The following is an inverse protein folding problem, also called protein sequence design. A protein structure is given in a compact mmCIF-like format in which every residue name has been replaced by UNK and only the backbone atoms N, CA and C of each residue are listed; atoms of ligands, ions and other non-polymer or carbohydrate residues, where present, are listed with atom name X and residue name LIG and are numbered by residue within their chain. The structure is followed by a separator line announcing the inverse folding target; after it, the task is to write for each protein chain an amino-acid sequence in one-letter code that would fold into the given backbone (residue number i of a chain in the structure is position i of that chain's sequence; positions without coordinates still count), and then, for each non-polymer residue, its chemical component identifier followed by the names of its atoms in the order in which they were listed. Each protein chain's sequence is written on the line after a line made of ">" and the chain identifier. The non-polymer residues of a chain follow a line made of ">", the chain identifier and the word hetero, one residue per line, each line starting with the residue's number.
data_IF_915880583738
#
_entry.id   IF_915880583738
#
_cell.length_a   1.000
_cell.length_b   1.000
_cell.length_c   1.000
_cell.angle_alpha   90.00
_cell.angle_beta   90.00
_cell.angle_gamma   90.00
#
_symmetry.space_group_name_H-M   'P 1'
#
loop_
_entity.id
_entity.type
_entity.pdbx_description
1 polymer ?
#
# COMPACT_ATOMS: atom_id res chain seq x y z
N UNK A 1 -20.30 -29.32 10.14
CA UNK A 1 -19.60 -29.16 11.11
C UNK A 1 -19.16 -29.90 12.49
N UNK A 2 -17.91 -30.76 11.91
CA UNK A 2 -17.58 -31.36 12.74
C UNK A 2 -16.23 -31.89 12.78
N UNK A 3 -15.06 -31.32 11.84
CA UNK A 3 -14.29 -31.26 12.39
C UNK A 3 -12.90 -30.34 12.65
N UNK A 4 -13.46 -29.30 12.66
CA UNK A 4 -13.01 -27.57 13.17
C UNK A 4 -13.45 -27.99 14.94
N UNK A 5 -13.54 -29.07 15.68
CA UNK A 5 -13.54 -28.86 16.89
C UNK A 5 -12.57 -29.81 17.61
N UNK A 6 -11.76 -30.49 16.50
CA UNK A 6 -10.45 -31.57 16.82
C UNK A 6 -9.07 -30.67 17.17
N UNK A 7 -8.99 -29.70 16.04
CA UNK A 7 -8.14 -28.35 16.34
C UNK A 7 -8.08 -28.25 17.48
N UNK A 8 -8.73 -27.62 18.12
CA UNK A 8 -8.62 -26.98 19.57
C UNK A 8 -7.75 -27.06 20.41
N UNK A 9 -7.07 -28.35 20.43
CA UNK A 9 -6.17 -28.42 21.25
C UNK A 9 -4.46 -28.57 20.57
N UNK A 10 -4.58 -27.64 19.63
CA UNK A 10 -3.07 -27.83 18.89
C UNK A 10 -2.14 -26.53 18.85
N UNK A 11 -3.00 -25.62 19.49
CA UNK A 11 -2.34 -24.15 19.94
C UNK A 11 -1.36 -24.20 21.37
N UNK A 12 -0.14 -24.30 21.72
CA UNK A 12 -0.03 -24.48 22.87
C UNK A 12 0.60 -23.18 23.34
N UNK A 13 -0.66 -22.68 23.80
CA UNK A 13 -0.79 -21.30 24.92
C UNK A 13 -0.17 -22.00 26.02
N UNK A 14 0.96 -20.52 26.59
CA UNK A 14 1.30 -21.12 28.13
C UNK A 14 -0.17 -21.22 28.73
N UNK A 15 -0.50 -22.41 29.64
CA UNK A 15 -1.38 -23.23 29.63
C UNK A 15 -2.48 -21.85 30.80
N UNK A 16 -1.97 -21.23 31.35
CA UNK A 16 -2.66 -19.70 32.29
C UNK A 16 -3.12 -18.54 31.80
N UNK A 17 -2.99 -17.99 30.32
CA UNK A 17 -3.58 -16.81 29.74
C UNK A 17 -5.24 -16.83 29.01
N UNK A 18 -6.00 -16.67 30.56
CA UNK A 18 -7.31 -16.45 30.00
C UNK A 18 -7.61 -15.53 29.17
N UNK A 19 -6.60 -13.78 29.59
CA UNK A 19 -6.69 -12.73 28.90
C UNK A 19 -5.89 -12.21 27.70
N UNK A 20 -6.06 -10.96 27.26
CA UNK A 20 -5.04 -10.57 26.12
C UNK A 20 -4.41 -9.63 27.16
N UNK A 21 -2.98 -9.35 26.35
CA UNK A 21 -2.30 -9.42 25.33
C UNK A 21 -1.77 -10.93 25.29
N UNK A 22 -1.72 -12.18 24.58
CA UNK A 22 -1.36 -13.31 24.40
C UNK A 22 -0.82 -13.59 23.08
N UNK A 23 0.56 -14.68 23.74
CA UNK A 23 1.10 -14.83 22.54
C UNK A 23 0.60 -16.43 22.07
N UNK A 24 0.96 -16.74 20.72
CA UNK A 24 0.45 -17.82 20.42
C UNK A 24 1.40 -18.72 19.78
N UNK A 25 1.87 -20.07 20.02
CA UNK A 25 2.69 -20.70 18.92
C UNK A 25 2.07 -21.05 17.97
N UNK A 26 2.25 -21.24 16.99
CA UNK A 26 1.69 -21.44 15.53
C UNK A 26 2.22 -22.74 15.07
N UNK A 27 3.63 -22.48 14.97
CA UNK A 27 4.73 -23.34 14.33
C UNK A 27 5.35 -23.70 15.94
N UNK A 28 5.67 -25.04 16.19
CA UNK A 28 6.31 -24.95 17.33
C UNK A 28 8.11 -24.85 17.18
N UNK A 29 8.87 -23.62 18.01
CA UNK A 29 9.84 -23.48 17.62
C UNK A 29 10.12 -22.62 16.56
N UNK A 30 9.26 -22.02 15.91
CA UNK A 30 9.14 -21.11 14.75
C UNK A 30 8.54 -20.36 14.36
N UNK A 31 7.35 -20.72 14.20
CA UNK A 31 6.40 -18.94 14.49
C UNK A 31 5.29 -18.75 15.49
N UNK A 32 5.12 -17.36 15.88
CA UNK A 32 4.46 -16.94 17.19
C UNK A 32 3.40 -15.41 16.57
N UNK A 33 2.71 -15.56 17.05
CA UNK A 33 1.55 -14.27 16.75
C UNK A 33 1.36 -13.78 18.11
N UNK A 34 1.49 -12.74 18.57
CA UNK A 34 1.23 -11.92 19.80
C UNK A 34 -0.28 -11.25 19.57
N UNK A 35 -1.25 -11.37 20.09
CA UNK A 35 -2.83 -11.17 19.57
C UNK A 35 -2.67 -10.08 21.08
N UNK A 36 -3.37 -8.82 20.74
CA UNK A 36 -3.75 -7.72 21.68
C UNK A 36 -5.13 -7.15 21.42
N UNK A 37 -5.59 -6.39 22.68
CA UNK A 37 -6.68 -5.09 22.30
C UNK A 37 -5.72 -4.33 21.87
N UNK A 38 -6.32 -3.80 20.69
CA UNK A 38 -6.09 -2.55 20.02
C UNK A 38 -6.70 -1.32 20.20
N UNK A 39 -6.60 0.02 20.37
CA UNK A 39 -7.47 1.37 20.20
C UNK A 39 -7.38 2.17 19.10
N UNK A 40 -8.09 1.70 18.19
CA UNK A 40 -8.55 2.62 16.92
C UNK A 40 -8.61 4.43 17.36
N UNK A 41 -7.59 4.71 16.49
CA UNK A 41 -7.52 6.37 16.99
C UNK A 41 -8.62 7.07 15.95
N UNK A 42 -9.28 6.61 15.21
CA UNK A 42 -10.71 7.12 14.46
C UNK A 42 -11.60 6.37 14.33
N UNK A 43 -12.61 5.93 14.95
CA UNK A 43 -13.59 5.45 14.02
C UNK A 43 -15.29 6.04 13.36
N UNK A 44 -15.35 5.87 12.43
CA UNK A 44 -16.54 6.27 11.53
C UNK A 44 -17.96 6.60 12.07
N UNK A 45 -18.16 5.62 13.20
CA UNK A 45 -19.45 5.33 14.20
C UNK A 45 -19.40 6.05 15.75
N UNK A 46 -18.20 6.63 15.64
CA UNK A 46 -17.73 6.49 17.17
C UNK A 46 -18.43 5.33 18.46
N UNK A 47 -18.69 4.40 17.72
CA UNK A 47 -19.63 3.22 19.20
C UNK A 47 -18.48 2.06 19.55
N UNK A 48 -17.79 1.66 17.99
CA UNK A 48 -16.62 0.73 18.73
C UNK A 48 -15.35 0.90 18.13
N UNK A 49 -14.09 1.59 18.96
CA UNK A 49 -12.80 1.68 19.22
C UNK A 49 -11.88 0.67 19.23
N UNK A 50 -12.67 -0.81 19.40
CA UNK A 50 -11.45 -1.54 19.69
C UNK A 50 -11.61 -2.55 18.85
N UNK A 51 -10.40 -3.05 18.49
CA UNK A 51 -9.66 -4.01 17.32
C UNK A 51 -8.65 -5.35 18.34
N UNK A 52 -9.02 -5.94 17.67
CA UNK A 52 -7.56 -7.05 18.28
C UNK A 52 -6.69 -7.22 17.27
N UNK A 53 -5.08 -6.60 17.83
CA UNK A 53 -4.39 -6.56 16.86
C UNK A 53 -3.34 -8.44 16.92
N UNK A 54 -2.83 -8.71 15.59
CA UNK A 54 -1.85 -9.47 15.10
C UNK A 54 -1.38 -9.26 14.50
N UNK A 55 0.16 -9.76 15.36
CA UNK A 55 1.62 -9.31 15.33
C UNK A 55 2.59 -10.76 15.19
N UNK A 56 3.00 -11.25 14.02
CA UNK A 56 3.71 -12.24 13.85
C UNK A 56 5.42 -12.09 14.95
N UNK A 57 5.71 -13.13 14.86
CA UNK A 57 6.90 -13.32 15.32
C UNK A 57 7.50 -14.37 14.63
N UNK A 58 8.35 -14.76 13.70
CA UNK A 58 9.56 -15.62 12.87
C UNK A 58 9.58 -15.96 11.72
N UNK A 59 8.35 -15.26 10.74
CA UNK A 59 8.42 -14.89 9.26
C UNK A 59 9.48 -14.34 8.91
N UNK A 60 10.39 -13.36 9.76
CA UNK A 60 12.03 -13.29 8.93
C UNK A 60 12.97 -14.60 9.22
N UNK A 61 12.73 -15.35 9.39
CA UNK A 61 13.70 -16.41 9.62
C UNK A 61 13.38 -17.43 8.03
N UNK A 62 12.52 -17.15 7.64
CA UNK A 62 12.01 -17.17 6.47
C UNK A 62 12.20 -16.08 5.13
N UNK A 63 13.13 -14.96 5.80
CA UNK A 63 13.10 -14.14 4.67
C UNK A 63 12.16 -12.81 4.31
N UNK A 64 11.04 -13.70 5.32
CA UNK A 64 9.28 -12.23 4.95
C UNK A 64 9.57 -12.03 6.13
N UNK A 65 9.24 -10.37 5.88
CA UNK A 65 8.82 -9.03 6.92
C UNK A 65 7.71 -9.85 7.87
N UNK A 66 7.51 -9.56 8.76
CA UNK A 66 6.87 -10.06 10.14
C UNK A 66 5.56 -9.08 9.47
N UNK A 67 4.31 -9.78 9.98
CA UNK A 67 2.78 -9.19 9.41
C UNK A 67 2.04 -8.68 10.78
N UNK A 68 1.68 -7.05 10.50
CA UNK A 68 0.80 -6.88 11.52
C UNK A 68 -0.67 -6.78 10.35
N UNK A 69 -1.83 -7.36 11.45
CA UNK A 69 -3.24 -6.86 10.91
C UNK A 69 -4.42 -6.78 11.86
N UNK A 70 -4.79 -5.49 12.01
CA UNK A 70 -6.39 -4.87 12.92
C UNK A 70 -7.31 -5.39 12.52
N UNK A 71 -8.16 -6.20 12.96
CA UNK A 71 -9.57 -6.44 12.80
C UNK A 71 -10.25 -5.71 13.75
N UNK A 72 -11.23 -4.67 13.84
CA UNK A 72 -12.30 -3.66 14.29
C UNK A 72 -13.29 -5.03 14.72
N UNK A 73 -13.62 -5.29 15.97
CA UNK A 73 -14.59 -6.01 16.85
C UNK A 73 -14.48 -5.74 18.12
N UNK A 74 -15.37 -5.82 18.69
CA UNK A 74 -16.09 -5.37 20.47
C UNK A 74 -15.13 -7.04 20.96
N UNK A 75 -15.08 -7.95 20.22
CA UNK A 75 -14.17 -9.36 20.75
C UNK A 75 -12.94 -8.74 21.44
N UNK A 76 -12.64 -9.48 23.04
CA UNK A 76 -11.66 -8.74 23.83
C UNK A 76 -11.20 -10.07 24.64
N UNK A 77 -11.64 -11.22 24.60
CA UNK A 77 -11.29 -12.50 25.53
C UNK A 77 -10.31 -13.36 24.22
N UNK A 78 -9.89 -14.52 24.64
CA UNK A 78 -8.96 -15.26 24.18
C UNK A 78 -9.77 -16.29 23.14
N UNK A 79 -10.33 -16.53 23.81
CA UNK A 79 -11.30 -18.05 23.00
C UNK A 79 -12.33 -17.42 22.24
N UNK A 80 -12.44 -16.25 22.02
CA UNK A 80 -12.83 -15.15 21.12
C UNK A 80 -12.39 -14.79 19.83
N UNK A 81 -10.60 -15.28 19.97
CA UNK A 81 -10.12 -14.88 19.26
C UNK A 81 -10.42 -15.68 17.85
N UNK A 82 -10.60 -14.57 16.56
CA UNK A 82 -10.31 -15.43 15.16
C UNK A 82 -9.08 -16.22 15.18
N UNK A 83 -9.73 -17.85 14.26
CA UNK A 83 -8.85 -18.57 13.76
C UNK A 83 -7.89 -18.33 12.24
N UNK A 84 -8.73 -17.50 11.58
CA UNK A 84 -8.43 -17.38 10.14
C UNK A 84 -7.53 -16.69 9.90
N UNK A 85 -6.69 -15.53 10.45
CA UNK A 85 -5.74 -15.08 10.69
C UNK A 85 -4.77 -16.07 11.01
N UNK A 86 -4.86 -16.63 12.11
CA UNK A 86 -3.72 -17.64 12.43
C UNK A 86 -3.38 -19.15 11.42
N UNK A 87 -4.32 -19.46 11.06
CA UNK A 87 -4.27 -20.14 9.77
C UNK A 87 -3.66 -19.17 8.72
N UNK A 88 -3.60 -18.12 8.44
CA UNK A 88 -3.27 -17.43 6.83
C UNK A 88 -1.79 -17.14 7.66
N UNK A 89 -1.37 -16.69 8.72
CA UNK A 89 -0.07 -16.73 9.11
C UNK A 89 1.10 -17.80 8.70
N UNK A 90 0.16 -19.27 9.35
CA UNK A 90 1.11 -20.14 9.02
C UNK A 90 1.12 -20.80 7.35
N UNK A 91 0.35 -20.10 6.43
CA UNK A 91 0.43 -20.58 5.06
C UNK A 91 1.24 -19.45 4.16
N UNK A 92 1.73 -18.16 5.29
CA UNK A 92 2.36 -17.28 5.19
C UNK A 92 3.86 -17.99 4.65
N UNK A 93 3.47 -18.53 6.27
CA UNK A 93 5.01 -19.16 6.31
C UNK A 93 5.85 -20.16 5.51
N UNK A 94 4.70 -21.07 5.22
CA UNK A 94 4.99 -21.84 4.07
C UNK A 94 5.46 -21.91 2.87
N UNK A 95 4.93 -20.55 2.47
CA UNK A 95 5.12 -20.10 0.92
C UNK A 95 6.59 -19.41 0.71
N UNK A 96 6.32 -18.83 2.46
CA UNK A 96 7.98 -18.01 2.45
C UNK A 96 9.26 -18.79 2.29
N UNK A 97 9.08 -20.27 3.21
CA UNK A 97 9.50 -21.64 2.76
C UNK A 97 10.25 -21.64 1.02
N UNK A 98 9.29 -21.61 0.08
CA UNK A 98 9.44 -21.96 -0.67
C UNK A 98 9.64 -20.88 -1.48
N UNK A 99 10.89 -19.69 -1.30
CA UNK A 99 10.80 -18.19 -2.04
C UNK A 99 9.88 -16.88 -2.12
N UNK A 100 8.77 -17.47 -2.24
CA UNK A 100 7.23 -16.61 -2.31
C UNK A 100 7.05 -16.02 -1.33
N UNK A 101 7.42 -14.19 -1.02
CA UNK A 101 7.67 -13.39 -0.29
C UNK A 101 7.06 -12.00 -0.55
N UNK A 102 5.60 -12.14 0.31
CA UNK A 102 4.98 -11.05 0.24
C UNK A 102 5.74 -9.49 0.64
N UNK A 103 5.79 -8.62 0.05
CA UNK A 103 6.04 -7.11 0.38
C UNK A 103 5.50 -5.93 -0.31
N UNK A 104 5.70 -4.68 0.34
CA UNK A 104 4.90 -3.55 0.05
C UNK A 104 4.28 -3.49 -1.60
N UNK A 105 3.32 -3.35 -1.27
CA UNK A 105 2.47 -2.98 -2.67
C UNK A 105 2.00 -4.58 -3.38
N UNK A 106 2.16 -5.51 -2.97
CA UNK A 106 1.94 -6.88 -3.46
C UNK A 106 0.64 -7.41 -3.02
N UNK A 107 -0.10 -8.48 -3.56
CA UNK A 107 -1.37 -8.53 -2.75
C UNK A 107 -0.98 -10.31 -2.92
N UNK A 108 -1.79 -10.60 -1.99
CA UNK A 108 -2.42 -11.95 -1.89
C UNK A 108 -3.90 -12.21 -2.25
N UNK A 109 -4.17 -12.96 -3.33
CA UNK A 109 -5.65 -13.19 -3.54
C UNK A 109 -5.99 -14.40 -3.14
N UNK A 110 -6.97 -14.88 -2.46
CA UNK A 110 -7.62 -15.88 -2.09
C UNK A 110 -8.34 -17.10 -2.93
N UNK A 111 -8.15 -18.33 -2.64
CA UNK A 111 -9.21 -19.16 -3.94
C UNK A 111 -10.15 -18.74 -3.35
N UNK A 112 -10.83 -20.57 -3.08
CA UNK A 112 -12.31 -21.29 -2.44
C UNK A 112 -11.94 -20.74 -0.89
N UNK A 113 -10.70 -20.65 0.30
CA UNK A 113 -11.03 -20.22 1.10
C UNK A 113 -10.81 -18.71 1.01
N UNK A 114 -11.11 -18.31 2.38
CA UNK A 114 -11.72 -16.87 1.97
C UNK A 114 -10.76 -16.45 3.15
N UNK A 115 -10.97 -15.33 3.77
CA UNK A 115 -10.92 -15.03 5.33
C UNK A 115 -12.35 -14.01 5.47
N UNK A 116 -13.18 -14.17 5.40
CA UNK A 116 -14.73 -14.15 6.08
C UNK A 116 -15.57 -13.29 4.89
N UNK A 117 -15.35 -13.84 3.79
CA UNK A 117 -16.03 -13.20 2.58
C UNK A 117 -14.33 -12.29 1.54
N UNK A 118 -13.83 -11.70 2.18
CA UNK A 118 -12.57 -10.71 1.70
C UNK A 118 -11.42 -11.57 0.52
N UNK A 119 -11.93 -11.27 -0.15
CA UNK A 119 -10.96 -11.90 -1.21
C UNK A 119 -9.45 -11.95 -2.00
N UNK A 120 -8.81 -10.47 -0.90
CA UNK A 120 -7.95 -10.57 -0.73
C UNK A 120 -6.73 -9.59 0.26
N UNK A 121 -5.45 -9.20 0.76
CA UNK A 121 -4.85 -8.63 1.10
C UNK A 121 -3.99 -8.13 -0.30
N UNK A 122 -3.86 -6.64 0.66
CA UNK A 122 -2.75 -5.82 -0.01
C UNK A 122 -1.88 -5.79 1.26
N UNK A 123 -0.74 -5.92 0.98
CA UNK A 123 0.67 -5.53 2.00
C UNK A 123 1.12 -3.83 1.83
N UNK A 124 0.90 -3.38 2.56
CA UNK A 124 1.73 -1.82 3.02
C UNK A 124 2.82 -1.55 4.17
N UNK A 125 3.07 -0.48 3.98
CA UNK A 125 4.34 -0.30 5.46
C UNK A 125 3.30 -0.08 6.90
N UNK A 126 3.72 -0.65 7.83
CA UNK A 126 3.00 -0.11 8.80
C UNK A 126 2.78 1.19 9.38
N UNK A 127 1.63 1.77 10.20
CA UNK A 127 1.73 3.21 10.43
C UNK A 127 2.63 3.67 11.10
N UNK A 128 3.27 4.84 11.23
CA UNK A 128 4.43 5.45 11.71
C UNK A 128 4.85 5.79 13.15
N UNK A 129 3.48 5.82 12.97
CA UNK A 129 3.01 6.08 14.94
C UNK A 129 3.15 5.48 15.72
N UNK A 130 3.10 3.50 14.89
CA UNK A 130 3.60 2.16 15.83
C UNK A 130 4.47 1.58 15.81
N UNK A 131 5.78 2.76 15.19
CA UNK A 131 6.93 2.58 15.03
C UNK A 131 7.84 2.62 15.95
N UNK A 132 8.41 1.27 16.95
CA UNK A 132 8.71 0.69 17.96
C UNK A 132 7.91 -0.22 18.76
N UNK A 133 6.59 -0.16 18.45
CA UNK A 133 5.76 -1.38 18.96
C UNK A 133 6.07 -2.38 18.04
N UNK A 134 5.76 -2.76 16.61
CA UNK A 134 6.07 -2.82 16.01
C UNK A 134 7.57 -3.74 15.76
N UNK A 135 7.62 -4.57 15.02
CA UNK A 135 9.03 -5.43 14.14
C UNK A 135 9.74 -4.33 13.74
N UNK A 136 11.00 -4.25 13.72
CA UNK A 136 11.51 -3.08 12.44
C UNK A 136 11.14 -3.05 10.93
N UNK A 137 11.20 -4.48 10.38
CA UNK A 137 9.98 -4.80 9.21
C UNK A 137 9.09 -5.60 9.05
N UNK A 138 7.64 -4.81 9.26
CA UNK A 138 6.86 -4.93 9.23
C UNK A 138 5.45 -4.23 8.41
N UNK A 139 5.16 -5.36 7.72
CA UNK A 139 3.90 -5.15 6.77
C UNK A 139 2.73 -5.23 7.03
N UNK A 140 1.80 -3.95 7.48
CA UNK A 140 0.47 -3.95 7.53
C UNK A 140 -0.36 -4.55 6.66
N UNK A 141 -1.41 -5.62 6.96
CA UNK A 141 -2.47 -5.98 5.74
C UNK A 141 -3.74 -5.45 5.91
N UNK A 142 -4.10 -5.45 4.96
CA UNK A 142 -5.82 -4.72 4.26
C UNK A 142 -5.87 -5.69 3.81
N UNK A 143 -7.40 -6.14 4.38
CA UNK A 143 -8.75 -7.18 3.31
C UNK A 143 -9.00 -6.32 2.10
N UNK A 144 -9.43 -6.56 1.11
CA UNK A 144 -9.92 -6.28 -0.23
C UNK A 144 -10.65 -7.23 -0.71
N UNK A 145 -11.75 -6.56 -1.48
CA UNK A 145 -12.68 -7.10 -1.61
C UNK A 145 -12.59 -7.52 -3.22
N UNK A 146 -13.34 -8.49 -4.33
CA UNK A 146 -12.57 -8.82 -5.57
C UNK A 146 -12.26 -8.05 -6.44
N UNK A 147 -13.11 -6.92 -6.29
CA UNK A 147 -13.02 -6.01 -7.31
C UNK A 147 -11.57 -4.89 -6.73
N UNK A 148 -11.59 -4.18 -5.57
CA UNK A 148 -10.37 -3.67 -5.11
C UNK A 148 -8.82 -4.78 -5.10
N UNK A 149 -9.17 -5.63 -5.45
CA UNK A 149 -8.36 -6.46 -5.64
C UNK A 149 -7.58 -6.54 -6.94
N UNK A 150 -8.70 -6.65 -7.79
CA UNK A 150 -8.52 -6.34 -9.42
C UNK A 150 -7.96 -4.68 -9.85
N UNK A 151 -8.65 -4.05 -8.94
CA UNK A 151 -8.12 -2.60 -8.76
C UNK A 151 -6.58 -2.24 -8.49
N UNK A 152 -6.50 -2.95 -7.40
CA UNK A 152 -4.64 -2.86 -6.98
C UNK A 152 -3.68 -3.20 -8.41
N UNK A 153 -4.27 -4.35 -8.96
CA UNK A 153 -3.15 -5.00 -10.05
C UNK A 153 -3.19 -3.16 -11.41
N UNK A 154 -4.71 -3.01 -11.48
CA UNK A 154 -4.84 -2.34 -12.65
C UNK A 154 -4.45 -1.08 -12.29
N UNK A 155 -4.95 -0.27 -11.38
CA UNK A 155 -4.28 0.98 -10.96
C UNK A 155 -3.16 1.48 -9.74
N UNK A 156 -3.30 0.39 -9.17
CA UNK A 156 -1.63 0.49 -8.21
C UNK A 156 -2.04 0.44 -7.20
N UNK A 157 -1.33 -0.04 -6.15
CA UNK A 157 -1.92 -0.01 -4.55
C UNK A 157 -2.08 1.49 -3.67
N UNK A 158 -1.82 2.00 -3.90
CA UNK A 158 -1.39 3.37 -3.25
C UNK A 158 -3.09 3.85 -3.99
N UNK A 159 -3.61 4.27 -4.73
CA UNK A 159 -4.40 4.65 -5.46
C UNK A 159 -5.79 4.00 -4.43
N UNK A 160 -5.63 2.70 -4.60
CA UNK A 160 -6.99 1.85 -3.89
C UNK A 160 -6.91 2.04 -2.08
N UNK A 161 -5.66 2.28 -2.01
CA UNK A 161 -5.41 2.71 0.07
C UNK A 161 -6.02 3.93 0.25
N UNK A 162 -5.34 4.92 -0.61
CA UNK A 162 -5.73 6.13 -0.45
C UNK A 162 -7.32 6.86 -0.27
N UNK A 163 -7.99 5.60 -1.38
CA UNK A 163 -9.41 5.84 -1.21
C UNK A 163 -9.92 5.46 -0.17
N UNK A 164 -9.65 4.55 0.58
CA UNK A 164 -10.09 3.85 1.76
C UNK A 164 -9.99 4.73 2.88
N UNK A 165 -8.73 5.32 2.57
CA UNK A 165 -8.08 6.65 3.38
C UNK A 165 -9.06 7.56 3.60
N UNK A 166 -9.75 8.05 2.15
CA UNK A 166 -10.73 8.90 2.40
C UNK A 166 -12.34 8.18 2.70
N UNK A 167 -12.10 7.09 2.12
CA UNK A 167 -13.57 6.82 2.87
C UNK A 167 -13.86 6.82 4.45
N UNK A 168 -12.89 6.06 5.01
CA UNK A 168 -12.31 6.04 6.49
C UNK A 168 -12.08 7.05 7.30
N UNK A 169 -11.68 8.69 6.65
CA UNK A 169 -11.70 9.66 6.76
C UNK A 169 -9.98 9.73 8.14
N UNK A 170 -8.87 8.67 7.17
CA UNK A 170 -8.03 8.88 7.65
C UNK A 170 -6.59 8.80 6.71
N UNK A 171 -5.60 8.94 7.44
CA UNK A 171 -4.34 8.93 6.51
C UNK A 171 -3.29 8.22 6.96
N UNK A 172 -2.63 7.71 6.30
CA UNK A 172 -2.89 7.24 4.47
C UNK A 172 -3.50 6.50 4.52
N UNK A 173 -3.90 5.78 4.89
CA UNK A 173 -5.09 5.14 4.99
C UNK A 173 -5.32 3.77 6.12
N UNK A 174 -6.90 3.14 6.15
CA UNK A 174 -7.04 3.05 7.62
C UNK A 174 -6.12 1.29 7.84
N UNK A 175 -5.71 1.14 8.43
CA UNK A 175 -4.26 0.18 8.98
C UNK A 175 -4.95 -1.07 9.28
N UNK A 176 -6.71 -0.82 9.55
CA UNK A 176 -7.61 -1.57 10.49
C UNK A 176 -7.88 -2.16 9.08
N UNK A 177 -8.79 -3.63 9.57
CA UNK A 177 -10.05 -4.03 8.67
C UNK A 177 -11.26 -3.81 9.78
N UNK A 178 -12.54 -3.38 8.85
CA UNK A 178 -13.56 -3.30 9.14
C UNK A 178 -14.47 -4.06 8.39
N UNK A 179 -14.88 -5.25 9.11
CA UNK A 179 -15.82 -6.06 8.98
C UNK A 179 -17.17 -5.56 7.63
N UNK A 180 -17.21 -4.70 8.21
CA UNK A 180 -19.11 -4.10 7.86
C UNK A 180 -18.63 -2.50 7.29
N UNK A 181 -17.43 -2.18 6.45
CA UNK A 181 -17.11 -1.00 5.41
C UNK A 181 -17.57 -1.57 4.37
N UNK A 182 -17.97 -0.26 3.42
CA UNK A 182 -18.49 -0.30 2.04
C UNK A 182 -17.40 -0.79 1.38
N UNK A 183 -17.35 -1.91 0.08
CA UNK A 183 -16.57 -2.20 -0.83
C UNK A 183 -16.58 -0.18 -1.22
N UNK A 184 -15.08 -0.11 -1.89
CA UNK A 184 -15.17 1.17 -2.89
C UNK A 184 -16.10 1.03 -4.34
N UNK A 185 -15.80 2.69 -4.78
CA UNK A 185 -16.82 2.63 -6.03
C UNK A 185 -15.96 2.14 -7.40
N UNK A 186 -15.32 1.19 -7.72
CA UNK A 186 -14.07 0.47 -8.50
C UNK A 186 -14.45 0.74 -10.17
N UNK A 187 -15.60 0.49 -10.13
CA UNK A 187 -15.86 0.96 -11.28
C UNK A 187 -16.49 2.43 -12.07
N UNK A 188 -15.87 3.51 -11.10
CA UNK A 188 -15.79 4.86 -11.27
C UNK A 188 -14.39 5.53 -12.05
N UNK A 189 -13.33 4.28 -11.68
CA UNK A 189 -11.90 3.96 -11.88
C UNK A 189 -11.59 3.77 -13.36
N UNK A 190 -12.82 3.23 -14.51
CA UNK A 190 -12.63 2.80 -15.50
C UNK A 190 -12.74 4.09 -16.47
N UNK A 191 -12.83 5.02 -16.23
CA UNK A 191 -12.69 6.55 -16.98
C UNK A 191 -11.10 7.06 -16.53
N UNK A 192 -10.42 6.11 -15.63
CA UNK A 192 -9.07 6.50 -15.43
C UNK A 192 -8.21 5.87 -17.19
N UNK A 193 -7.37 7.15 -17.14
CA UNK A 193 -6.45 7.39 -17.92
C UNK A 193 -5.17 5.43 -18.17
N UNK A 194 -5.25 5.60 -16.61
CA UNK A 194 -4.60 3.87 -16.54
C UNK A 194 -5.04 2.63 -16.99
N UNK A 195 -6.22 3.14 -17.28
CA UNK A 195 -7.11 1.57 -18.10
C UNK A 195 -6.67 1.04 -19.38
N UNK A 196 -5.92 2.19 -20.49
CA UNK A 196 -5.70 1.75 -21.41
C UNK A 196 -3.90 2.44 -21.65
N UNK A 197 -2.98 2.73 -20.72
CA UNK A 197 -2.06 2.74 -20.70
C UNK A 197 -1.17 1.59 -20.11
N UNK A 198 -0.20 1.56 -20.67
CA UNK A 198 1.29 0.74 -20.36
C UNK A 198 1.45 0.97 -18.81
N UNK A 199 1.50 0.53 -17.78
CA UNK A 199 1.78 0.21 -16.59
C UNK A 199 3.11 -0.08 -16.18
N UNK A 200 3.82 0.53 -15.11
CA UNK A 200 4.94 -0.20 -14.72
C UNK A 200 4.68 -0.01 -12.90
N UNK A 201 4.57 -1.09 -12.22
CA UNK A 201 4.40 -1.10 -10.74
C UNK A 201 6.25 -0.96 -10.21
N UNK A 202 6.35 0.25 -9.29
CA UNK A 202 7.87 0.70 -9.34
C UNK A 202 7.52 1.29 -7.97
N UNK A 203 7.52 0.06 -6.78
CA UNK A 203 7.50 0.55 -5.15
C UNK A 203 8.44 1.06 -4.72
N UNK A 204 9.87 1.02 -4.83
CA UNK A 204 11.01 1.47 -4.78
C UNK A 204 11.28 2.98 -5.32
N UNK A 205 10.21 3.67 -6.07
CA UNK A 205 9.64 5.21 -6.27
C UNK A 205 8.72 5.56 -5.36
N UNK A 206 9.07 7.07 -4.99
CA UNK A 206 8.01 7.86 -4.61
C UNK A 206 8.05 8.96 -5.61
N UNK A 207 6.71 9.72 -5.63
CA UNK A 207 6.19 11.01 -6.39
C UNK A 207 5.78 11.83 -5.62
N UNK A 208 6.33 12.75 -5.40
CA UNK A 208 5.37 14.18 -4.66
C UNK A 208 5.62 15.27 -5.28
N UNK A 209 4.45 16.21 -4.43
CA UNK A 209 4.45 17.87 -5.27
C UNK A 209 5.45 18.17 -3.76
N UNK A 210 5.97 19.14 -3.27
CA UNK A 210 6.39 20.09 -2.54
C UNK A 210 6.22 21.32 -2.44
N UNK A 211 5.26 22.22 -1.77
CA UNK A 211 4.59 23.13 -1.88
C UNK A 211 4.72 23.90 -3.04
N UNK A 212 3.51 22.92 -3.65
CA UNK A 212 2.43 23.15 -4.73
C UNK A 212 3.17 24.20 -5.93
N UNK A 213 4.73 23.59 -6.05
CA UNK A 213 5.74 24.28 -7.15
C UNK A 213 6.46 23.33 -7.76
N UNK A 214 6.87 21.88 -7.25
CA UNK A 214 7.60 21.33 -7.86
C UNK A 214 7.56 19.72 -7.73
N UNK A 215 7.38 19.01 -8.54
CA UNK A 215 7.02 17.55 -8.68
C UNK A 215 8.27 16.58 -8.51
N UNK A 216 8.75 15.95 -7.55
CA UNK A 216 9.62 15.12 -7.79
C UNK A 216 9.53 13.34 -7.53
N UNK A 217 10.55 12.88 -8.23
CA UNK A 217 10.31 11.70 -8.21
C UNK A 217 11.55 10.94 -7.35
N UNK A 218 11.32 10.72 -6.66
CA UNK A 218 12.59 9.59 -5.90
C UNK A 218 12.63 8.46 -5.97
N UNK A 219 13.71 8.00 -6.65
CA UNK A 219 14.16 6.61 -6.93
C UNK A 219 15.02 6.01 -5.62
N UNK A 220 14.80 4.90 -4.75
CA UNK A 220 16.31 4.15 -4.26
C UNK A 220 16.94 3.84 -5.04
N UNK A 221 18.35 4.21 -4.87
CA UNK A 221 19.85 3.83 -5.31
C UNK A 221 19.85 1.89 -5.67
N UNK A 222 19.27 1.41 -4.48
CA UNK A 222 19.30 0.24 -4.50
C UNK A 222 18.32 -0.14 -5.35
N UNK A 223 17.28 -0.25 -5.53
CA UNK A 223 16.41 -0.32 -7.13
C UNK A 223 17.22 -0.85 -8.30
N UNK A 224 16.81 -2.26 -8.44
CA UNK A 224 17.38 -3.28 -9.33
C UNK A 224 16.21 -2.70 -10.97
N UNK A 225 16.45 -1.79 -11.00
CA UNK A 225 15.51 -1.90 -12.47
C UNK A 225 16.32 -2.38 -13.35
N UNK A 226 15.45 -3.39 -13.74
CA UNK A 226 16.04 -3.93 -15.05
C UNK A 226 15.19 -3.26 -16.56
N UNK A 227 16.13 -2.14 -16.36
CA UNK A 227 15.22 -1.73 -17.81
C UNK A 227 16.26 -1.69 -19.01
N UNK A 228 17.93 -2.18 -19.01
CA UNK A 228 18.35 -2.45 -19.82
C UNK A 228 18.24 -2.84 -21.11
N UNK A 229 17.32 -3.98 -21.34
CA UNK A 229 16.41 -4.32 -23.06
C UNK A 229 15.56 -3.33 -23.07
N UNK A 230 14.40 -2.67 -22.33
CA UNK A 230 13.69 -1.98 -22.70
C UNK A 230 14.16 -0.77 -23.59
N UNK A 231 13.02 -0.28 -24.87
CA UNK A 231 13.23 0.33 -25.37
C UNK A 231 11.46 1.07 -25.00
N UNK A 232 11.60 2.30 -24.49
CA UNK A 232 10.66 3.35 -24.01
C UNK A 232 10.22 3.87 -25.55
N UNK A 233 9.92 3.89 -26.72
CA UNK A 233 9.29 4.81 -27.44
C UNK A 233 8.90 5.99 -27.08
N UNK A 234 9.03 7.43 -27.42
CA UNK A 234 8.63 8.27 -27.16
C UNK A 234 6.96 8.32 -27.68
N UNK A 235 6.36 7.42 -28.84
CA UNK A 235 4.88 7.66 -29.24
C UNK A 235 3.72 6.64 -28.30
N UNK A 236 4.71 6.20 -27.28
CA UNK A 236 3.51 4.76 -26.33
C UNK A 236 4.04 5.84 -24.87
N UNK A 237 2.83 5.89 -24.03
CA UNK A 237 2.64 6.81 -22.55
C UNK A 237 2.72 5.65 -21.82
N UNK A 238 3.80 6.09 -20.59
CA UNK A 238 3.83 5.10 -19.86
C UNK A 238 3.33 5.62 -18.35
N UNK A 239 3.02 4.94 -17.35
CA UNK A 239 2.62 5.36 -15.87
C UNK A 239 3.23 4.71 -15.43
N UNK A 240 3.92 5.04 -14.21
CA UNK A 240 4.88 4.19 -13.04
C UNK A 240 3.36 4.29 -11.54
N UNK A 241 3.68 3.32 -10.85
CA UNK A 241 2.67 3.24 -9.96
C UNK A 241 3.78 2.95 -8.75
N UNK A 242 4.08 4.01 -8.15
CA UNK A 242 4.93 4.19 -7.14
C UNK A 242 4.56 4.05 -5.70
N UNK A 243 5.03 3.87 -4.59
CA UNK A 243 4.70 3.79 -2.90
C UNK A 243 4.91 5.71 -3.08
N UNK A 244 3.47 5.63 -1.64
CA UNK A 244 3.66 6.72 -0.85
C UNK A 244 5.04 7.05 0.07
N UNK A 245 5.52 8.40 -0.17
CA UNK A 245 6.80 8.85 0.45
C UNK A 245 6.06 8.75 1.72
N UNK A 246 7.31 8.48 2.40
CA UNK A 246 7.35 8.40 4.42
C UNK A 246 6.85 9.55 4.70
N UNK A 247 7.35 10.65 3.91
CA UNK A 247 7.92 12.26 4.13
C UNK A 247 6.31 12.97 4.08
N UNK A 248 5.47 12.56 3.37
CA UNK A 248 4.03 12.85 2.88
C UNK A 248 3.61 13.56 3.82
N UNK A 249 2.81 14.76 3.78
CA UNK A 249 1.77 14.99 4.62
C UNK A 249 0.66 14.99 4.00
N UNK A 250 0.25 14.90 2.61
CA UNK A 250 -0.89 14.61 2.00
C UNK A 250 -0.74 13.52 0.71
N UNK A 251 -1.79 13.41 0.66
CA UNK A 251 -1.83 12.13 -0.91
C UNK A 251 -3.12 12.54 -1.73
N UNK A 252 -2.88 12.57 -2.65
CA UNK A 252 -4.10 12.59 -3.81
C UNK A 252 -4.69 11.76 -3.44
N UNK A 253 -5.94 11.69 -3.98
CA UNK A 253 -6.90 10.76 -3.56
C UNK A 253 -7.71 10.99 -5.00
N UNK A 254 -8.57 9.24 -5.54
CA UNK A 254 -9.40 9.53 -6.62
C UNK A 254 -10.83 10.71 -6.23
N UNK A 255 -10.80 11.69 -7.16
CA UNK A 255 -12.13 12.26 -7.08
C UNK A 255 -13.11 11.92 -7.99
N UNK A 256 -14.49 11.91 -7.96
CA UNK A 256 -15.65 11.44 -8.42
C UNK A 256 -15.80 12.67 -9.42
N UNK A 257 -15.35 13.74 -8.79
CA UNK A 257 -15.72 15.21 -9.04
C UNK A 257 -15.01 15.45 -10.33
N UNK A 258 -15.47 15.91 -12.02
CA UNK A 258 -14.17 16.27 -12.89
C UNK A 258 -13.71 17.74 -12.45
N UNK A 259 -12.50 17.20 -13.10
CA UNK A 259 -11.52 18.48 -13.17
C UNK A 259 -11.39 19.09 -11.43
N UNK A 260 -11.37 18.19 -10.57
CA UNK A 260 -11.75 18.62 -8.97
C UNK A 260 -10.20 17.96 -8.28
N UNK A 261 -8.89 17.77 -8.64
CA UNK A 261 -8.10 17.10 -7.55
C UNK A 261 -8.30 17.26 -6.17
N UNK A 262 -8.04 16.19 -5.06
CA UNK A 262 -8.85 15.71 -4.35
C UNK A 262 -7.63 15.00 -3.33
N UNK A 263 -7.68 15.40 -1.55
CA UNK A 263 -6.28 14.59 -1.11
C UNK A 263 -6.87 14.50 0.04
N UNK A 264 -5.89 13.59 0.94
CA UNK A 264 -6.54 13.00 2.40
C UNK A 264 -5.11 13.91 3.19
N UNK A 265 -5.45 14.44 4.38
CA UNK A 265 -4.01 14.44 4.74
C UNK A 265 -4.15 14.46 6.12
N UNK A 266 -2.98 13.76 7.40
CA UNK A 266 -3.58 13.72 8.80
C UNK A 266 -3.97 14.92 9.43
N UNK A 267 -4.26 15.14 10.43
CA UNK A 267 -4.82 16.07 11.15
C UNK A 267 -3.12 17.18 11.39
N UNK A 268 -3.82 18.43 11.40
CA UNK A 268 -2.87 19.50 11.39
C UNK A 268 -2.07 19.74 10.27
N UNK A 269 -2.36 19.05 9.02
CA UNK A 269 -1.29 18.92 7.96
C UNK A 269 -1.40 20.26 7.24
N UNK A 270 -0.37 20.82 6.72
CA UNK A 270 -0.29 21.98 5.86
C UNK A 270 -0.44 21.21 4.43
N UNK A 271 -0.26 20.23 4.51
CA UNK A 271 -0.24 19.50 2.67
C UNK A 271 0.71 20.26 1.99
N UNK A 272 2.29 20.85 2.68
CA UNK A 272 3.46 20.82 2.08
C UNK A 272 4.33 19.75 0.88
N UNK A 273 3.58 18.82 1.46
CA UNK A 273 4.51 17.31 0.41
C UNK A 273 3.28 16.19 0.18
N UNK A 274 2.83 16.59 -1.03
CA UNK A 274 1.40 16.19 -1.28
C UNK A 274 2.43 14.49 -2.30
N UNK A 275 1.60 13.96 -1.71
CA UNK A 275 2.39 12.22 -2.33
C UNK A 275 1.41 12.30 -3.47
N UNK A 276 1.21 11.84 -4.70
CA UNK A 276 0.92 11.09 -5.96
C UNK A 276 0.46 9.29 -5.98
N UNK A 277 -0.33 8.63 -6.56
CA UNK A 277 -0.60 7.91 -6.63
C UNK A 277 0.04 7.25 -7.82
N UNK A 278 0.20 7.90 -8.98
CA UNK A 278 0.85 7.90 -9.92
C UNK A 278 1.66 8.58 -11.16
N UNK A 279 2.98 8.48 -11.89
CA UNK A 279 3.66 9.37 -12.58
C UNK A 279 3.35 8.56 -14.08
N UNK A 280 2.15 9.69 -14.76
CA UNK A 280 2.24 9.46 -16.03
C UNK A 280 3.39 10.16 -17.24
N UNK A 281 4.30 9.66 -17.67
CA UNK A 281 4.72 10.16 -18.67
C UNK A 281 4.56 9.86 -20.24
N UNK A 282 4.93 11.25 -21.13
CA UNK A 282 4.28 11.14 -22.32
C UNK A 282 5.09 11.84 -23.13
N UNK A 283 5.38 11.04 -24.32
CA UNK A 283 6.60 12.01 -25.00
C UNK A 283 6.04 12.64 -26.68
N UNK A 284 6.35 12.78 -27.44
CA UNK A 284 6.47 13.61 -28.59
C UNK A 284 5.64 14.55 -28.27
N UNK A 285 5.63 15.45 -27.11
CA UNK A 285 5.02 16.61 -26.89
C UNK A 285 5.74 17.99 -27.63
N UNK A 286 4.97 18.77 -27.74
CA UNK A 286 5.77 20.39 -28.78
C UNK A 286 6.46 20.93 -27.45
N UNK A 287 5.94 21.43 -26.19
CA UNK A 287 6.62 21.67 -25.37
C UNK A 287 6.47 20.76 -23.56
N UNK A 288 7.78 20.71 -23.45
CA UNK A 288 7.91 20.25 -21.94
C UNK A 288 7.19 20.83 -20.41
N UNK A 289 6.05 20.32 -20.39
CA UNK A 289 5.02 20.15 -18.96
C UNK A 289 4.91 19.09 -18.11
N UNK A 290 5.39 19.64 -16.40
CA UNK A 290 4.43 19.04 -15.55
C UNK A 290 2.98 19.68 -14.84
N UNK A 291 2.26 18.75 -14.80
CA UNK A 291 1.23 18.97 -14.17
C UNK A 291 0.50 17.70 -13.01
N UNK A 292 -0.36 18.33 -12.12
CA UNK A 292 -1.59 17.05 -11.36
C UNK A 292 -2.36 16.85 -12.43
N UNK A 293 -2.63 15.69 -12.32
CA UNK A 293 -3.16 14.96 -13.58
C UNK A 293 -3.93 13.37 -12.59
N UNK A 294 -5.52 13.43 -12.48
CA UNK A 294 -6.07 12.24 -11.67
C UNK A 294 -5.70 12.81 -10.03
N UNK A 295 -5.31 11.79 -9.50
CA UNK A 295 -4.69 11.50 -8.39
C UNK A 295 -3.25 11.37 -8.39
N UNK A 296 -2.42 11.47 -9.05
CA UNK A 296 -1.10 11.61 -9.68
C UNK A 296 -0.97 12.84 -10.69
N UNK A 297 0.44 12.38 -10.84
CA UNK A 297 1.22 13.69 -11.74
C UNK A 297 1.25 13.30 -13.07
N UNK A 298 1.52 14.12 -14.51
CA UNK A 298 1.86 14.19 -15.70
C UNK A 298 2.95 14.61 -15.98
N UNK A 299 3.87 14.15 -16.37
CA UNK A 299 5.23 14.84 -16.80
C UNK A 299 4.95 14.38 -18.50
N UNK A 300 5.40 15.84 -19.13
CA UNK A 300 4.47 16.02 -21.05
C UNK A 300 6.58 16.29 -21.43
N UNK A 301 6.92 15.34 -22.19
CA UNK A 301 8.51 15.67 -22.90
C UNK A 301 8.28 15.39 -24.45
N UNK A 302 9.12 16.41 -24.89
CA UNK A 302 9.30 16.81 -25.71
C UNK A 302 10.66 15.29 -26.61
N UNK A 303 10.67 15.22 -27.68
CA UNK A 303 11.82 14.17 -27.73
C UNK A 303 12.95 13.80 -27.32
N UNK A 304 13.78 15.18 -26.97
CA UNK A 304 14.89 15.78 -26.58
C UNK A 304 15.07 15.10 -24.90
N UNK A 305 13.81 15.75 -24.17
CA UNK A 305 13.31 14.98 -23.06
C UNK A 305 13.22 13.79 -22.48
N UNK A 306 12.77 13.54 -23.40
CA UNK A 306 12.39 12.20 -23.18
C UNK A 306 14.07 10.72 -22.99
N UNK A 307 14.38 11.20 -24.08
CA UNK A 307 16.01 10.71 -24.02
C UNK A 307 16.33 10.93 -22.92
N UNK A 308 16.43 12.26 -22.37
CA UNK A 308 17.35 12.52 -21.16
C UNK A 308 16.79 11.96 -20.04
N UNK A 309 15.62 12.18 -19.53
CA UNK A 309 15.08 11.31 -18.64
C UNK A 309 15.41 9.86 -18.64
N UNK A 310 15.12 9.37 -19.94
CA UNK A 310 15.07 7.85 -20.14
C UNK A 310 16.81 6.89 -19.55
N UNK A 311 17.55 8.28 -19.96
CA UNK A 311 19.19 8.09 -20.35
C UNK A 311 19.27 8.35 -18.47
N UNK A 312 18.88 8.84 -17.86
CA UNK A 312 19.00 9.30 -16.57
C UNK A 312 18.18 8.61 -15.67
N UNK A 313 17.33 7.88 -16.03
CA UNK A 313 16.87 6.36 -15.47
C UNK A 313 17.80 5.35 -15.35
N UNK A 314 18.26 5.21 -16.83
CA UNK A 314 19.42 3.72 -17.02
C UNK A 314 20.89 4.46 -16.24
N UNK A 315 21.21 5.45 -16.14
CA UNK A 315 22.48 5.64 -15.47
C UNK A 315 22.51 6.03 -14.40
N UNK A 316 21.35 5.78 -13.50
CA UNK A 316 21.20 6.59 -11.80
C UNK A 316 21.71 7.45 -11.85
N UNK A 317 21.05 8.42 -12.59
CA UNK A 317 21.72 10.03 -12.41
C UNK A 317 20.53 10.89 -12.02
N UNK A 318 20.47 11.66 -11.23
CA UNK A 318 19.11 13.06 -11.45
C UNK A 318 19.11 13.62 -12.76
N UNK A 319 17.90 14.23 -12.84
CA UNK A 319 17.99 14.80 -14.05
C UNK A 319 16.60 15.80 -13.57
N UNK A 320 16.69 16.95 -14.18
CA UNK A 320 15.68 18.24 -13.84
C UNK A 320 14.83 18.58 -14.86
N UNK A 321 13.92 19.37 -15.33
CA UNK A 321 12.91 19.45 -15.79
C UNK A 321 12.53 21.21 -15.39
N UNK A 322 13.27 22.01 -16.10
CA UNK A 322 12.31 23.43 -15.90
C UNK A 322 11.34 23.53 -17.17
N UNK A 323 10.17 23.77 -16.59
CA UNK A 323 9.22 24.53 -17.44
C UNK A 323 8.49 25.61 -17.67
N UNK A 324 7.55 26.17 -18.55
CA UNK A 324 7.23 27.53 -18.63
C UNK A 324 6.53 28.05 -17.53
N UNK A 325 6.06 29.31 -17.07
CA UNK A 325 5.69 29.81 -15.46
C UNK A 325 4.55 29.49 -15.40
N UNK A 326 3.67 28.76 -16.58
CA UNK A 326 2.56 28.23 -15.48
C UNK A 326 2.42 26.95 -15.89
N UNK A 327 3.29 26.12 -15.47
CA UNK A 327 3.61 24.12 -15.27
C UNK A 327 4.96 24.35 -14.05
N UNK A 328 4.33 22.91 -13.82
CA UNK A 328 5.21 22.91 -12.41
C UNK A 328 6.71 22.15 -12.78
N UNK A 329 7.36 22.38 -11.99
CA UNK A 329 9.25 22.04 -12.53
C UNK A 329 8.99 20.39 -12.03
N UNK A 330 9.84 19.54 -12.34
CA UNK A 330 10.12 18.60 -12.23
C UNK A 330 11.45 18.13 -12.22
N UNK A 331 11.44 17.34 -10.98
CA UNK A 331 13.37 16.63 -10.62
C UNK A 331 13.15 14.80 -10.63
N UNK A 332 13.72 14.39 -11.28
CA UNK A 332 14.21 13.10 -10.99
C UNK A 332 15.17 13.02 -9.63
N UNK A 333 15.38 12.36 -8.54
CA UNK A 333 16.34 12.14 -7.61
C UNK A 333 16.51 10.40 -7.33
N UNK A 334 17.91 10.23 -7.15
CA UNK A 334 18.18 8.72 -6.50
C UNK A 334 18.64 9.07 -5.39
N UNK A 335 18.09 8.31 -4.62
CA UNK A 335 18.79 8.72 -3.00
C UNK A 335 18.60 7.42 -2.08
#
# INVERSE_FOLDING_TARGET
>A
MGFFKKIFNKFRTNKEATSLPATLELIPGELWVSVAVHELPVTFDNQNKKALSFTTRGLESQGQQELFFVLKTNRTNLDEVPQEPLYFFQQVYKVAQQGHLAKEGSITQFGENDLWGWKGIVYAKAPAHLQGILPKQCLNMVLLSLEEVQAVQEFGYTRILSMLGKQARYYPFPYWTDHYRENLLIQELNKSLLKSLRRMVFPEASVTLINNQHIYLTINYTAQLNLAHETFPSSIPLAFLPSLDSKADACLTWSFQPNAPEAITPPNSQGNTMGGCMLLIIGQQKENKARILEDGFALLLNNDEWKQFWKAIQNKQNYKLQTAKDFLDFSLLWR
#
